data_IF_826930507165
#
_entry.id   IF_826930507165
#
_cell.length_a   1.000
_cell.length_b   1.000
_cell.length_c   1.000
_cell.angle_alpha   90.00
_cell.angle_beta   90.00
_cell.angle_gamma   90.00
#
_symmetry.space_group_name_H-M   'P 1'
#
loop_
_entity.id
_entity.type
_entity.pdbx_description
1 polymer ?
#
# COMPACT_ATOMS: atom_id res chain seq x y z
N UNK A 1 -36.13 -1.32 -0.23
CA UNK A 1 -34.94 -0.63 0.96
C UNK A 1 -33.81 -1.23 0.38
N UNK A 2 -32.82 -0.46 -0.30
CA UNK A 2 -31.66 -0.41 -0.82
C UNK A 2 -30.71 -0.01 0.02
N UNK A 3 -29.97 -1.63 1.25
CA UNK A 3 -28.65 -1.34 1.34
C UNK A 3 -27.09 -0.93 1.15
N UNK A 4 -27.16 0.44 0.73
CA UNK A 4 -25.42 0.95 0.52
C UNK A 4 -24.83 -0.40 1.20
N UNK A 5 -23.91 -0.51 0.52
CA UNK A 5 -22.62 -1.24 1.21
C UNK A 5 -21.77 -0.39 1.58
N UNK A 6 -20.98 0.19 2.34
CA UNK A 6 -19.90 1.12 1.90
C UNK A 6 -18.09 -0.22 1.69
N UNK A 7 -18.08 0.53 0.36
CA UNK A 7 -16.55 -0.67 -0.04
C UNK A 7 -15.51 -0.28 0.69
N UNK A 8 -15.21 -2.06 0.95
CA UNK A 8 -14.41 -2.48 1.87
C UNK A 8 -13.30 -1.62 1.15
N UNK A 9 -12.45 -1.13 2.40
CA UNK A 9 -10.97 -0.20 2.31
C UNK A 9 -9.91 -1.37 2.71
N UNK A 10 -8.47 -1.80 2.12
CA UNK A 10 -7.67 -2.23 2.27
C UNK A 10 -6.23 -1.39 2.16
N UNK A 11 -5.44 -0.82 3.14
CA UNK A 11 -4.02 -0.87 3.39
C UNK A 11 -3.05 -1.77 3.03
N UNK A 12 -1.86 -1.74 1.83
CA UNK A 12 -0.69 -2.49 2.03
C UNK A 12 0.50 -1.44 2.13
N UNK A 13 0.93 -2.06 2.17
CA UNK A 13 2.49 -1.09 2.78
C UNK A 13 3.44 -2.42 2.41
N UNK A 14 4.26 -2.72 1.68
CA UNK A 14 5.27 -2.95 0.98
C UNK A 14 6.96 -2.09 1.19
N UNK A 15 7.89 -2.91 1.58
CA UNK A 15 8.97 -2.35 2.24
C UNK A 15 10.37 -2.31 1.16
N UNK A 16 9.76 -3.26 0.01
CA UNK A 16 11.36 -3.80 -0.49
C UNK A 16 10.41 -4.07 -2.11
N UNK A 17 10.94 -4.07 -3.26
CA UNK A 17 10.49 -4.40 -4.61
C UNK A 17 10.28 -6.28 -4.60
N UNK A 18 10.41 -7.31 -3.28
CA UNK A 18 10.08 -8.64 -3.44
C UNK A 18 8.69 -8.54 -2.73
N UNK A 19 8.68 -7.72 -1.94
CA UNK A 19 7.45 -7.52 -1.27
C UNK A 19 6.01 -6.79 -1.75
N UNK A 20 6.65 -5.60 -2.89
CA UNK A 20 6.03 -5.29 -3.55
C UNK A 20 5.10 -6.22 -5.13
N UNK A 21 5.79 -7.41 -5.15
CA UNK A 21 5.52 -8.34 -6.07
C UNK A 21 4.32 -9.05 -5.25
N UNK A 22 4.43 -9.32 -3.93
CA UNK A 22 3.49 -10.05 -3.63
C UNK A 22 2.31 -9.32 -3.01
N UNK A 23 2.35 -8.08 -2.39
CA UNK A 23 1.20 -6.71 -2.49
C UNK A 23 0.76 -6.79 -3.84
N UNK A 24 1.22 -6.97 -5.18
CA UNK A 24 0.28 -6.79 -6.49
C UNK A 24 -0.25 -8.44 -6.45
N UNK A 25 0.02 -9.36 -6.91
CA UNK A 25 -0.58 -10.43 -6.49
C UNK A 25 -1.92 -10.25 -5.44
N UNK A 26 -1.88 -10.49 -4.03
CA UNK A 26 -2.38 -9.91 -3.02
C UNK A 26 -3.65 -8.97 -3.51
N UNK A 27 -3.23 -8.00 -3.85
CA UNK A 27 -4.34 -7.47 -4.25
C UNK A 27 -5.48 -7.63 -5.51
N UNK A 28 -4.88 -8.04 -6.58
CA UNK A 28 -5.27 -8.96 -7.48
C UNK A 28 -6.21 -10.00 -7.05
N UNK A 29 -5.79 -10.85 -6.34
CA UNK A 29 -6.58 -11.74 -5.29
C UNK A 29 -8.16 -10.98 -4.74
N UNK A 30 -7.78 -9.96 -4.28
CA UNK A 30 -8.55 -9.36 -2.97
C UNK A 30 -9.70 -8.34 -4.04
N UNK A 31 -9.48 -7.83 -5.03
CA UNK A 31 -10.05 -7.68 -6.00
C UNK A 31 -11.12 -8.64 -6.99
N UNK A 32 -10.37 -9.47 -6.71
CA UNK A 32 -11.31 -10.91 -7.33
C UNK A 32 -12.50 -11.38 -6.43
N UNK A 33 -12.28 -11.18 -5.15
CA UNK A 33 -12.95 -11.73 -4.23
C UNK A 33 -14.11 -10.34 -3.98
N UNK A 34 -13.45 -9.18 -3.91
CA UNK A 34 -14.43 -7.71 -3.53
C UNK A 34 -14.07 -6.58 -4.65
N UNK A 35 -14.68 -6.86 -5.67
CA UNK A 35 -14.73 -5.83 -6.56
C UNK A 35 -14.77 -4.43 -6.65
N UNK A 36 -15.74 -4.26 -5.79
CA UNK A 36 -15.36 -2.80 -4.89
C UNK A 36 -14.57 -2.29 -3.98
N UNK A 37 -13.72 -2.99 -3.89
CA UNK A 37 -13.30 -2.73 -2.74
C UNK A 37 -11.72 -1.49 -3.12
N UNK A 38 -11.69 -0.87 -2.21
CA UNK A 38 -10.65 0.67 -2.22
C UNK A 38 -9.08 -0.01 -1.58
N UNK A 39 -8.26 -0.09 -2.69
CA UNK A 39 -6.97 -0.57 -2.06
C UNK A 39 -6.08 0.40 -2.19
N UNK A 40 -5.22 0.81 -1.35
CA UNK A 40 -4.09 1.90 -1.34
C UNK A 40 -3.01 1.45 -0.50
N UNK A 41 -2.04 2.33 -0.71
CA UNK A 41 -0.68 1.71 0.12
C UNK A 41 0.41 2.36 -0.19
N UNK A 42 1.79 1.70 0.11
CA UNK A 42 3.08 1.93 -0.04
C UNK A 42 3.41 0.87 -0.97
N UNK A 43 4.02 1.26 -2.13
CA UNK A 43 4.28 0.40 -3.22
C UNK A 43 5.10 0.79 -4.86
N UNK A 44 4.67 0.04 -5.74
CA UNK A 44 5.52 0.54 -7.03
C UNK A 44 4.74 0.03 -8.10
N UNK A 45 5.03 0.09 -9.34
CA UNK A 45 4.54 -0.23 -10.67
C UNK A 45 3.57 -1.36 -10.78
N UNK A 46 3.74 -2.32 -10.13
CA UNK A 46 3.28 -3.84 -9.82
C UNK A 46 1.84 -3.80 -9.43
N UNK A 47 2.08 -2.94 -8.28
CA UNK A 47 0.88 -2.89 -7.37
C UNK A 47 0.01 -1.98 -8.08
N UNK A 48 0.29 -0.76 -8.69
CA UNK A 48 -0.29 0.72 -9.28
C UNK A 48 -0.95 -0.52 -10.44
N UNK A 49 -0.38 -1.29 -11.61
CA UNK A 49 -0.46 -2.24 -12.44
C UNK A 49 -1.97 -2.64 -11.84
N UNK A 50 -1.89 -3.63 -10.69
CA UNK A 50 -3.49 -3.97 -9.94
C UNK A 50 -4.12 -3.11 -9.14
N UNK A 51 -4.47 -1.63 -9.64
CA UNK A 51 -5.23 -0.85 -9.32
C UNK A 51 -4.57 -0.50 -7.82
N UNK A 52 -3.85 -0.72 -7.56
CA UNK A 52 -3.79 0.37 -5.96
C UNK A 52 -3.48 1.67 -6.16
N UNK A 53 -3.86 2.23 -5.02
CA UNK A 53 -3.57 3.38 -5.12
C UNK A 53 -2.50 3.72 -4.44
N UNK A 54 -1.11 4.07 -5.01
CA UNK A 54 -0.12 4.40 -4.14
C UNK A 54 -0.05 5.94 -3.37
N UNK A 55 0.28 5.70 -2.64
CA UNK A 55 0.12 7.16 -1.40
C UNK A 55 1.64 7.61 -1.04
N UNK A 56 2.86 6.02 -1.13
CA UNK A 56 4.15 6.57 -1.04
C UNK A 56 4.95 5.74 -2.34
N UNK A 57 5.99 5.74 -2.53
CA UNK A 57 6.46 4.89 -3.12
C UNK A 57 7.41 4.00 -2.62
N UNK A 58 7.53 2.93 -3.19
CA UNK A 58 8.75 1.99 -2.21
C UNK A 58 10.10 2.34 -1.84
N UNK A 59 10.54 1.87 -1.14
CA UNK A 59 11.95 2.20 -1.09
C UNK A 59 12.94 1.41 -1.80
N UNK A 60 13.74 1.85 -2.34
CA UNK A 60 14.74 0.88 -3.28
C UNK A 60 16.28 0.94 -2.12
N UNK A 61 16.40 0.56 -0.93
CA UNK A 61 17.19 0.43 -0.58
C UNK A 61 17.81 -0.69 0.06
N UNK A 62 18.92 -0.37 -0.62
CA UNK A 62 19.77 -2.33 -0.68
C UNK A 62 21.10 -2.27 0.87
N UNK A 63 20.73 -3.04 1.88
CA UNK A 63 22.12 -3.26 2.89
C UNK A 63 21.55 -2.25 4.16
N UNK A 64 22.02 -2.41 5.14
CA UNK A 64 21.74 -1.43 6.20
C UNK A 64 22.38 0.11 6.55
N UNK A 65 23.31 0.24 5.65
CA UNK A 65 23.70 0.92 5.70
C UNK A 65 23.48 2.50 5.00
N UNK A 66 22.56 1.59 3.64
CA UNK A 66 21.67 2.48 3.04
C UNK A 66 20.27 2.89 3.46
N UNK A 67 19.98 1.86 4.16
CA UNK A 67 18.63 2.09 5.37
C UNK A 67 19.16 2.97 6.17
N UNK A 68 20.26 3.33 6.95
CA UNK A 68 20.59 4.56 8.11
C UNK A 68 20.70 5.86 7.36
N UNK A 69 21.01 5.94 6.29
CA UNK A 69 20.95 7.18 5.57
C UNK A 69 19.70 7.95 4.97
N UNK A 70 18.74 7.09 4.45
CA UNK A 70 17.54 6.58 4.37
C UNK A 70 16.24 6.73 5.11
N UNK A 71 16.75 6.51 6.40
CA UNK A 71 15.48 6.51 7.75
C UNK A 71 14.57 7.54 7.70
N UNK A 72 14.53 8.79 7.56
CA UNK A 72 14.09 10.02 7.10
C UNK A 72 13.13 9.97 6.34
N UNK A 73 13.41 9.37 5.08
CA UNK A 73 12.36 9.14 4.20
C UNK A 73 10.75 7.75 4.69
N UNK A 74 11.91 7.07 5.27
CA UNK A 74 11.18 5.87 5.98
C UNK A 74 9.86 6.32 6.36
N UNK A 75 10.65 7.12 7.76
CA UNK A 75 10.00 7.89 8.91
C UNK A 75 8.69 8.50 8.16
N UNK A 76 9.40 9.42 7.18
CA UNK A 76 7.95 10.36 6.62
C UNK A 76 6.93 8.91 5.89
N UNK A 77 7.28 8.57 4.93
CA UNK A 77 6.41 7.44 4.68
C UNK A 77 5.44 6.99 5.74
N UNK A 78 6.26 6.26 6.89
CA UNK A 78 5.33 5.56 7.81
C UNK A 78 4.28 7.01 8.34
N UNK A 79 4.80 8.25 8.35
CA UNK A 79 4.17 9.13 9.10
C UNK A 79 2.87 9.59 8.33
N UNK A 80 2.71 9.51 6.97
CA UNK A 80 1.88 9.53 6.28
C UNK A 80 1.10 8.63 6.27
N UNK A 81 2.03 7.38 5.98
CA UNK A 81 0.54 6.04 6.16
C UNK A 81 -0.06 5.88 7.35
N UNK A 82 0.52 6.48 8.67
CA UNK A 82 -0.41 6.31 9.85
C UNK A 82 -1.60 7.48 9.73
N UNK A 83 -0.79 8.75 9.33
CA UNK A 83 -2.02 9.84 9.15
C UNK A 83 -3.34 9.36 8.35
N UNK A 84 -2.81 8.49 6.79
CA UNK A 84 -4.31 8.11 5.99
C UNK A 84 -5.20 6.85 6.76
N UNK A 85 -4.02 6.23 7.88
CA UNK A 85 -4.43 4.56 8.45
C UNK A 85 -5.78 5.32 9.09
N UNK A 86 -5.54 6.55 10.01
CA UNK A 86 -7.08 6.85 11.11
C UNK A 86 -7.60 7.89 10.30
N UNK A 87 -7.72 8.77 9.27
CA UNK A 87 -8.39 8.92 8.46
C UNK A 87 -9.32 8.41 7.88
N UNK A 88 -8.78 7.10 7.35
CA UNK A 88 -9.40 6.12 6.19
C UNK A 88 -9.96 5.30 6.69
N UNK A 89 -9.59 4.49 8.09
CA UNK A 89 -10.11 3.14 8.91
C UNK A 89 -10.26 2.10 8.32
N UNK A 90 -9.68 1.83 6.98
CA UNK A 90 -9.47 0.58 6.30
C UNK A 90 -9.46 -0.50 7.25
#
# INVERSE_FOLDING_TARGET
MIFYQVPKKVMICAGETSGELYGAMLSREIKGLWPDVHIFGIGGSRMKAEGVMIIAPISHVIGIAEAIRHAWKIISAFKKAKEILVAQRP
#
